data_IF_475970049776
#
_entry.id   IF_475970049776
#
_cell.length_a   1.000
_cell.length_b   1.000
_cell.length_c   1.000
_cell.angle_alpha   90.00
_cell.angle_beta   90.00
_cell.angle_gamma   90.00
#
_symmetry.space_group_name_H-M   'P 1'
#
loop_
_entity.id
_entity.type
_entity.pdbx_description
1 polymer ?
#
# COMPACT_ATOMS: atom_id res chain seq x y z
N UNK A 1 -17.38 21.72 -0.69
CA UNK A 1 -16.77 20.72 0.92
C UNK A 1 -15.61 21.57 1.05
N UNK A 2 -15.42 22.24 2.19
CA UNK A 2 -14.24 22.58 2.38
C UNK A 2 -12.61 21.56 2.20
N UNK A 3 -11.51 22.80 1.73
CA UNK A 3 -10.87 21.76 1.66
C UNK A 3 -10.13 21.00 2.92
N UNK A 4 -10.13 21.60 4.68
CA UNK A 4 -9.88 20.99 5.22
C UNK A 4 -10.83 19.76 5.26
N UNK A 5 -11.41 19.47 5.19
CA UNK A 5 -12.75 18.24 5.23
C UNK A 5 -12.06 17.47 3.70
N UNK A 6 -11.91 17.92 3.16
CA UNK A 6 -11.34 16.90 1.78
C UNK A 6 -10.07 16.55 2.31
N UNK A 7 -9.29 16.92 2.75
CA UNK A 7 -7.89 16.40 3.45
C UNK A 7 -8.18 15.55 4.28
N UNK A 8 -8.94 15.76 5.20
CA UNK A 8 -9.73 14.64 6.34
C UNK A 8 -10.05 13.42 5.59
N UNK A 9 -10.75 13.14 5.27
CA UNK A 9 -11.25 12.34 4.53
C UNK A 9 -10.02 11.41 3.13
N UNK A 10 -9.63 12.43 2.75
CA UNK A 10 -8.44 12.00 1.82
C UNK A 10 -7.20 11.03 2.55
N UNK A 11 -7.21 11.53 4.56
CA UNK A 11 -6.01 10.60 4.48
C UNK A 11 -6.72 9.63 5.68
N UNK A 12 -7.78 9.69 5.71
CA UNK A 12 -9.00 8.75 6.57
C UNK A 12 -9.00 7.74 5.82
N UNK A 13 -9.54 7.96 4.63
CA UNK A 13 -9.56 6.82 3.49
C UNK A 13 -8.38 5.49 3.88
N UNK A 14 -7.30 5.64 3.06
CA UNK A 14 -5.95 4.88 3.02
C UNK A 14 -5.89 4.22 4.07
N UNK A 15 -6.00 5.06 5.93
CA UNK A 15 -5.69 5.09 7.29
C UNK A 15 -6.21 3.56 7.38
N UNK A 16 -7.60 4.08 7.13
CA UNK A 16 -9.13 2.77 7.99
C UNK A 16 -9.10 1.60 7.02
N UNK A 17 -8.67 1.82 5.37
CA UNK A 17 -8.42 0.50 4.81
C UNK A 17 -7.07 -0.15 5.07
N UNK A 18 -6.17 0.55 5.78
CA UNK A 18 -4.51 -0.41 5.40
C UNK A 18 -4.91 -0.28 7.18
N UNK A 19 -5.01 0.34 8.15
CA UNK A 19 -5.52 -0.16 9.45
C UNK A 19 -6.41 -1.54 9.58
N UNK A 20 -7.21 -1.95 9.01
CA UNK A 20 -8.12 -3.07 8.80
C UNK A 20 -6.87 -4.28 8.00
N UNK A 21 -6.28 -3.78 7.23
CA UNK A 21 -5.67 -4.50 6.38
C UNK A 21 -4.67 -5.14 7.40
N UNK A 22 -3.66 -4.28 8.42
CA UNK A 22 -2.85 -4.66 9.12
C UNK A 22 -3.49 -5.35 10.44
N UNK A 23 -4.69 -5.13 10.79
CA UNK A 23 -5.31 -5.96 11.68
C UNK A 23 -4.93 -7.52 11.43
N UNK A 24 -5.10 -8.16 10.51
CA UNK A 24 -4.95 -9.63 10.23
C UNK A 24 -3.29 -9.74 10.08
N UNK A 25 -2.52 -8.98 10.03
CA UNK A 25 -0.92 -8.92 10.00
C UNK A 25 -0.81 -8.97 11.29
N UNK A 26 -1.60 -8.19 12.64
CA UNK A 26 -0.92 -8.05 13.46
C UNK A 26 -1.20 -9.42 14.55
N UNK A 27 -2.90 -10.06 13.92
CA UNK A 27 -3.29 -11.33 14.78
C UNK A 27 -2.32 -12.22 14.39
N UNK A 28 -1.19 -12.48 13.35
CA UNK A 28 -0.51 -13.32 12.60
C UNK A 28 0.50 -13.79 12.98
N UNK A 29 1.13 -12.82 13.37
CA UNK A 29 3.10 -11.86 14.05
C UNK A 29 3.72 -13.20 14.69
N UNK A 30 2.47 -13.04 15.80
CA UNK A 30 3.20 -14.00 16.86
C UNK A 30 2.93 -15.83 16.46
N UNK A 31 1.89 -15.79 16.02
CA UNK A 31 1.10 -17.47 15.46
C UNK A 31 2.33 -18.08 14.13
N UNK A 32 1.14 -17.90 13.22
CA UNK A 32 1.90 -18.57 11.77
C UNK A 32 3.28 -17.79 11.45
N UNK A 33 3.10 -16.49 10.94
CA UNK A 33 4.51 -15.80 10.81
C UNK A 33 5.67 -16.01 11.59
N UNK A 34 5.70 -16.04 12.91
CA UNK A 34 6.60 -16.63 13.78
C UNK A 34 7.18 -17.58 13.20
N UNK A 35 6.66 -19.42 12.83
CA UNK A 35 6.94 -20.31 12.66
C UNK A 35 7.64 -20.31 11.47
N UNK A 36 7.27 -19.51 10.25
CA UNK A 36 7.88 -19.44 8.76
C UNK A 36 9.66 -18.77 8.99
N UNK A 37 10.47 -19.77 8.14
CA UNK A 37 12.05 -19.76 7.77
C UNK A 37 11.92 -18.10 6.96
N UNK A 38 13.01 -17.39 7.61
CA UNK A 38 12.72 -15.88 7.14
C UNK A 38 13.75 -15.76 6.98
N UNK A 39 14.46 -14.88 5.79
CA UNK A 39 15.89 -14.41 5.58
C UNK A 39 16.84 -13.20 6.83
N UNK A 40 17.81 -13.79 6.88
CA UNK A 40 18.03 -12.84 8.50
C UNK A 40 17.95 -11.05 8.39
N UNK A 41 17.71 -10.94 7.21
CA UNK A 41 17.57 -9.06 7.00
C UNK A 41 15.87 -8.98 6.76
N UNK A 42 15.11 -9.27 7.43
CA UNK A 42 13.83 -9.12 7.45
C UNK A 42 14.02 -8.08 8.48
N UNK A 43 13.02 -7.37 8.60
CA UNK A 43 12.46 -6.21 9.48
C UNK A 43 11.85 -6.62 10.33
N UNK A 44 12.02 -6.22 11.77
CA UNK A 44 11.67 -5.87 13.23
C UNK A 44 10.31 -5.89 13.05
N UNK A 45 9.60 -7.23 13.96
CA UNK A 45 8.10 -6.80 13.23
C UNK A 45 7.35 -5.60 13.69
N UNK A 46 7.89 -5.15 14.73
CA UNK A 46 7.51 -3.47 15.15
C UNK A 46 7.75 -2.15 14.35
N UNK A 47 8.82 -2.53 13.56
CA UNK A 47 8.74 -1.49 12.34
C UNK A 47 7.54 -1.69 11.20
N UNK A 48 6.61 -2.75 11.66
CA UNK A 48 5.79 -2.73 10.09
C UNK A 48 4.65 -1.51 10.65
N UNK A 49 4.20 -1.58 11.82
CA UNK A 49 3.23 -0.50 12.42
C UNK A 49 3.65 0.82 11.73
N UNK A 50 4.83 1.23 12.05
CA UNK A 50 4.64 2.81 11.98
C UNK A 50 5.45 3.18 10.50
N UNK A 51 5.93 2.17 9.82
CA UNK A 51 5.99 2.20 8.62
C UNK A 51 4.46 2.48 7.75
N UNK A 52 3.93 1.49 7.78
CA UNK A 52 2.91 1.16 7.08
C UNK A 52 1.85 2.88 7.45
N UNK A 53 1.60 2.85 8.78
CA UNK A 53 1.12 4.60 9.05
C UNK A 53 1.49 5.65 8.30
N UNK A 54 2.91 5.64 8.33
CA UNK A 54 3.22 6.42 7.45
C UNK A 54 3.20 6.72 6.66
N UNK A 55 2.78 5.70 5.52
CA UNK A 55 3.13 5.62 4.19
C UNK A 55 1.46 6.21 3.60
N UNK A 56 0.42 5.48 4.41
CA UNK A 56 -0.91 6.00 4.61
C UNK A 56 -1.05 7.07 4.40
N UNK A 57 -0.68 7.85 5.57
CA UNK A 57 -0.56 9.45 5.66
C UNK A 57 -0.03 10.13 3.93
N UNK A 58 0.99 9.82 4.07
CA UNK A 58 1.62 10.26 2.62
C UNK A 58 1.14 9.92 1.58
N UNK A 59 0.06 8.48 1.61
CA UNK A 59 -0.76 8.46 0.29
C UNK A 59 -2.12 8.98 0.26
N UNK A 60 -2.76 9.45 1.60
CA UNK A 60 -3.94 10.28 2.30
C UNK A 60 -3.25 11.89 1.41
N UNK A 61 -2.32 12.33 1.49
CA UNK A 61 -1.50 13.35 1.72
C UNK A 61 -1.74 13.79 -0.25
N UNK A 62 -1.17 12.84 -0.70
CA UNK A 62 -0.95 12.78 -2.21
C UNK A 62 -2.70 12.51 -2.84
N UNK A 63 -3.29 11.97 -2.22
CA UNK A 63 -4.84 11.58 -2.85
C UNK A 63 -5.48 13.13 -2.49
N UNK A 64 -5.43 13.83 -1.85
CA UNK A 64 -6.13 15.26 -1.41
C UNK A 64 -5.50 16.18 -2.27
N UNK A 65 -3.71 15.97 -2.77
CA UNK A 65 -3.52 17.22 -4.11
C UNK A 65 -3.94 16.65 -5.15
N UNK A 66 -4.28 15.89 -5.41
CA UNK A 66 -5.14 15.42 -7.10
C UNK A 66 -6.18 15.45 -6.78
N UNK A 67 -7.11 15.22 -5.75
CA UNK A 67 -8.51 15.68 -5.52
C UNK A 67 -8.66 17.30 -5.33
N UNK A 68 -8.26 17.94 -5.19
CA UNK A 68 -8.58 19.51 -5.01
C UNK A 68 -7.74 19.80 -6.22
N UNK A 69 -7.35 19.38 -7.09
CA UNK A 69 -6.68 19.89 -8.45
C UNK A 69 -7.96 20.70 -9.31
N UNK A 70 -7.66 21.54 -10.22
CA UNK A 70 -8.54 22.10 -11.23
C UNK A 70 -7.89 20.99 -12.32
N UNK A 71 -7.14 20.01 -12.58
CA UNK A 71 -7.11 19.05 -13.58
C UNK A 71 -8.63 18.72 -14.10
N UNK A 72 -7.78 18.13 -15.27
CA UNK A 72 -9.37 17.74 -16.34
C UNK A 72 -10.09 16.82 -15.94
N UNK A 73 -11.04 16.55 -16.02
CA UNK A 73 -11.93 16.03 -14.97
C UNK A 73 -11.82 14.49 -15.58
N UNK A 74 -11.29 13.79 -16.63
CA UNK A 74 -10.95 12.60 -17.31
C UNK A 74 -9.44 11.88 -16.82
N UNK A 75 -8.27 13.27 -16.68
CA UNK A 75 -7.19 12.76 -15.95
C UNK A 75 -7.42 12.60 -14.29
N UNK A 76 -8.23 13.60 -13.62
CA UNK A 76 -8.33 13.36 -12.13
C UNK A 76 -9.17 11.81 -12.09
N UNK A 77 -10.68 11.60 -12.60
CA UNK A 77 -11.54 10.24 -12.53
C UNK A 77 -10.11 8.88 -12.60
N UNK A 78 -9.40 9.30 -13.86
CA UNK A 78 -8.49 8.21 -13.90
C UNK A 78 -7.24 7.69 -12.71
N UNK A 79 -6.36 8.91 -12.53
CA UNK A 79 -6.11 8.80 -11.26
C UNK A 79 -6.42 8.37 -9.85
N UNK A 80 -8.01 8.79 -9.92
CA UNK A 80 -8.62 8.42 -8.35
C UNK A 80 -9.06 7.01 -8.67
N UNK A 81 -9.30 6.62 -9.63
CA UNK A 81 -9.78 5.13 -9.99
C UNK A 81 -8.60 4.16 -9.70
N UNK A 82 -7.24 4.49 -10.29
CA UNK A 82 -6.12 4.02 -10.27
C UNK A 82 -5.39 4.03 -8.98
N UNK A 83 -6.28 4.78 -7.68
CA UNK A 83 -5.01 5.17 -6.66
C UNK A 83 -6.75 4.25 -6.04
N UNK A 84 -7.54 4.02 -6.13
CA UNK A 84 -8.53 2.83 -5.44
C UNK A 84 -8.36 1.52 -5.99
N UNK A 85 -8.06 1.26 -7.31
CA UNK A 85 -7.62 -0.50 -7.39
C UNK A 85 -6.68 -0.20 -6.41
N UNK A 86 -5.25 0.19 -6.47
CA UNK A 86 -3.63 -0.13 -5.74
C UNK A 86 -4.36 -0.48 -4.03
N UNK A 87 -5.02 0.92 -3.69
CA UNK A 87 -5.54 0.40 -2.29
C UNK A 87 -5.98 -0.59 -1.87
N UNK A 88 -6.90 -1.08 -2.99
CA UNK A 88 -7.81 -2.36 -2.73
C UNK A 88 -7.28 -3.81 -2.80
N UNK A 89 -6.17 -3.54 -3.73
CA UNK A 89 -5.10 -4.37 -3.64
C UNK A 89 -4.17 -4.54 -2.56
N UNK A 90 -3.39 -3.76 -2.22
CA UNK A 90 -2.73 -3.53 -0.59
C UNK A 90 -3.79 -4.17 0.10
N UNK A 91 -5.04 -3.99 0.55
CA UNK A 91 -5.99 -4.68 1.44
C UNK A 91 -6.07 -6.25 1.53
N UNK A 92 -6.11 -6.41 0.16
CA UNK A 92 -6.10 -8.06 0.12
C UNK A 92 -4.65 -8.51 -0.18
N UNK A 93 -3.92 -7.57 -0.35
CA UNK A 93 -2.44 -8.60 0.14
C UNK A 93 -2.24 -8.90 1.35
N UNK A 94 -2.55 -8.50 2.10
CA UNK A 94 -2.25 -8.51 3.89
C UNK A 94 -3.68 -9.93 4.37
N UNK A 95 -4.61 -10.03 3.65
CA UNK A 95 -5.91 -10.78 3.92
C UNK A 95 -4.86 -12.35 2.93
N UNK A 96 -4.76 -12.19 2.09
CA UNK A 96 -4.18 -13.27 1.03
C UNK A 96 -2.59 -13.68 1.60
N UNK A 97 -1.55 -12.87 2.09
CA UNK A 97 -0.45 -13.52 2.79
C UNK A 97 -0.82 -13.97 4.10
N UNK A 98 -1.32 -13.51 5.26
CA UNK A 98 -1.19 -13.57 6.97
C UNK A 98 -2.82 -14.42 7.13
N UNK A 99 -4.30 -13.66 6.69
CA UNK A 99 -5.03 -14.57 7.04
C UNK A 99 -4.93 -16.25 6.38
N UNK A 100 -5.33 -16.21 4.58
CA UNK A 100 -4.77 -17.36 4.03
C UNK A 100 -4.05 -18.14 3.81
N UNK A 101 -2.62 -17.45 4.40
CA UNK A 101 -1.16 -18.14 4.54
C UNK A 101 -0.89 -18.41 3.04
N UNK A 102 -1.44 -18.33 1.97
CA UNK A 102 -1.11 -18.32 0.62
C UNK A 102 0.18 -17.62 0.35
N UNK A 103 1.32 -17.62 0.67
CA UNK A 103 2.91 -16.98 0.29
C UNK A 103 3.08 -17.05 -1.27
N UNK A 104 2.47 -17.65 -2.35
CA UNK A 104 3.14 -17.71 -3.31
C UNK A 104 1.65 -16.99 -3.96
N UNK A 105 0.54 -17.05 -3.88
CA UNK A 105 -0.81 -16.43 -4.75
C UNK A 105 -0.80 -14.80 -4.19
N UNK A 106 -0.05 -14.24 -2.66
CA UNK A 106 0.12 -13.09 -2.54
C UNK A 106 1.83 -12.62 -3.22
N UNK A 107 2.68 -13.32 -3.76
CA UNK A 107 3.47 -13.24 -4.26
C UNK A 107 3.42 -12.68 -5.97
N UNK A 108 2.31 -13.21 -5.94
CA UNK A 108 1.32 -12.73 -7.77
C UNK A 108 0.40 -11.63 -7.53
N UNK A 109 -0.14 -11.34 -6.12
CA UNK A 109 -0.73 -10.28 -6.43
C UNK A 109 -0.08 -8.47 -5.72
N UNK A 110 0.68 -9.25 -5.52
CA UNK A 110 2.09 -7.65 -4.78
C UNK A 110 2.81 -7.36 -5.94
N UNK A 111 3.06 -8.15 -7.04
CA UNK A 111 3.59 -7.74 -8.66
C UNK A 111 2.29 -6.81 -9.46
N UNK A 112 0.89 -7.58 -9.25
CA UNK A 112 -0.25 -6.33 -9.19
C UNK A 112 -0.03 -5.30 -8.79
N UNK A 113 -0.09 -5.29 -7.24
CA UNK A 113 -0.09 -4.35 -7.15
C UNK A 113 0.77 -3.13 -7.01
N UNK A 114 1.97 -3.45 -7.63
CA UNK A 114 3.31 -3.11 -7.83
C UNK A 114 3.48 -2.08 -9.31
N UNK A 115 2.74 -2.35 -10.09
CA UNK A 115 2.41 -2.43 -11.57
C UNK A 115 1.30 -0.74 -11.12
N UNK A 116 -0.16 -1.72 -10.42
CA UNK A 116 -0.84 -0.34 -10.02
C UNK A 116 -0.35 0.91 -9.14
N UNK A 117 0.75 0.45 -7.85
CA UNK A 117 1.16 1.82 -7.76
C UNK A 117 2.31 2.61 -8.57
N UNK A 118 2.61 2.12 -9.80
CA UNK A 118 3.50 2.84 -10.72
C UNK A 118 2.75 3.69 -11.59
N UNK A 119 1.74 3.04 -11.91
CA UNK A 119 0.33 3.43 -12.72
C UNK A 119 0.02 4.83 -11.66
N UNK A 120 -0.58 4.47 -10.94
CA UNK A 120 -0.55 5.74 -9.95
C UNK A 120 0.17 7.32 -9.90
N UNK A 121 1.35 6.34 -9.71
CA UNK A 121 2.52 7.81 -9.65
C UNK A 121 2.42 8.19 -10.85
N UNK A 122 2.26 7.98 -11.84
CA UNK A 122 2.44 8.30 -13.42
C UNK A 122 1.39 9.13 -13.59
N UNK A 123 0.24 8.89 -13.02
CA UNK A 123 -0.90 9.34 -13.40
C UNK A 123 -1.01 10.24 -12.44
N UNK A 124 -0.90 10.61 -11.13
CA UNK A 124 -0.84 11.55 -10.65
C UNK A 124 0.22 12.64 -10.52
N UNK A 125 1.23 12.26 -11.52
CA UNK A 125 2.82 13.06 -11.96
C UNK A 125 2.38 14.25 -13.02
N UNK A 126 1.03 13.71 -13.96
CA UNK A 126 0.48 14.62 -14.76
C UNK A 126 -0.41 15.24 -14.23
N UNK A 127 -0.94 15.54 -12.67
CA UNK A 127 -1.93 16.13 -12.22
C UNK A 127 -1.21 17.55 -10.69
N UNK A 128 -0.31 16.53 -10.20
CA UNK A 128 0.96 17.16 -9.40
C UNK A 128 1.98 16.13 -8.89
N UNK A 129 3.19 16.52 -9.10
CA UNK A 129 4.40 16.14 -9.28
C UNK A 129 4.65 15.94 -7.75
N UNK A 130 4.82 16.74 -6.75
CA UNK A 130 4.32 16.60 -5.23
C UNK A 130 3.37 15.28 -4.97
N UNK A 131 2.26 15.03 -4.95
CA UNK A 131 1.44 13.89 -5.52
C UNK A 131 2.29 12.90 -5.58
N UNK A 132 2.86 12.58 -6.70
CA UNK A 132 3.85 11.81 -7.17
C UNK A 132 4.43 11.14 -6.13
N UNK A 133 5.61 12.27 -6.07
CA UNK A 133 6.83 12.13 -4.73
C UNK A 133 6.16 11.85 -3.76
N UNK A 134 5.14 11.71 -3.33
CA UNK A 134 4.45 11.26 -1.68
C UNK A 134 4.10 9.61 -2.14
N UNK A 135 4.33 9.02 -2.95
CA UNK A 135 3.89 7.75 -3.28
C UNK A 135 5.76 6.69 -3.67
N UNK A 136 6.56 7.71 -3.37
CA UNK A 136 7.93 6.94 -4.58
C UNK A 136 8.04 6.01 -2.98
N UNK A 137 7.96 6.73 -2.05
CA UNK A 137 8.49 5.59 -0.23
C UNK A 137 7.65 4.34 -0.26
N UNK A 138 6.15 4.51 -0.65
CA UNK A 138 5.56 3.30 -0.93
C UNK A 138 5.83 2.21 -1.82
N UNK A 139 5.77 2.97 -2.85
CA UNK A 139 6.94 1.92 -4.36
C UNK A 139 7.86 1.37 -3.85
N UNK A 140 8.66 1.77 -3.10
CA UNK A 140 10.41 1.33 -2.51
C UNK A 140 9.77 0.24 -1.24
N UNK A 141 9.23 0.62 -0.29
CA UNK A 141 8.71 -0.04 0.59
C UNK A 141 7.82 -1.71 -0.02
N UNK A 142 7.44 -1.16 -0.85
CA UNK A 142 6.65 -2.66 -1.91
C UNK A 142 7.32 -3.32 -2.08
N UNK A 143 7.99 -2.75 -3.25
CA UNK A 143 9.39 -3.36 -3.99
C UNK A 143 9.93 -4.29 -3.16
N UNK A 144 10.53 -3.81 -1.60
CA UNK A 144 10.98 -4.66 -0.60
C UNK A 144 10.42 -5.67 0.00
N UNK A 145 8.89 -5.52 0.39
CA UNK A 145 7.82 -6.14 0.37
C UNK A 145 7.78 -7.21 -0.50
N UNK A 146 7.86 -6.99 -1.97
CA UNK A 146 8.22 -8.27 -2.73
C UNK A 146 8.78 -8.89 -2.79
N UNK A 147 10.38 -8.46 -2.50
CA UNK A 147 11.35 -9.36 -2.45
C UNK A 147 11.75 -9.97 -1.24
N UNK A 148 11.13 -9.74 0.11
CA UNK A 148 10.83 -10.57 1.36
C UNK A 148 9.45 -11.23 1.21
N UNK A 149 8.78 -11.20 0.63
CA UNK A 149 7.25 -12.40 0.24
C UNK A 149 8.18 -13.57 -0.86
N UNK A 150 9.05 -13.24 -1.65
CA UNK A 150 9.28 -14.10 -2.83
C UNK A 150 10.24 -15.24 -2.12
N UNK A 151 11.45 -13.41 -1.18
CA UNK A 151 11.99 -14.56 -0.31
C UNK A 151 11.63 -15.85 0.65
N UNK A 152 10.75 -15.59 1.58
CA UNK A 152 10.17 -16.42 2.37
C UNK A 152 9.22 -17.22 1.71
N UNK A 153 8.57 -17.23 0.96
CA UNK A 153 7.64 -18.47 -0.20
C UNK A 153 9.25 -19.40 -0.45
N UNK A 154 9.92 -19.28 -1.40
CA UNK A 154 10.89 -19.86 -1.31
C UNK A 154 11.46 -21.08 -0.51
N UNK A 155 11.74 -20.44 1.04
CA UNK A 155 12.28 -20.10 2.15
C UNK A 155 11.17 -21.95 2.54
N UNK A 156 10.18 -21.54 2.64
CA UNK A 156 8.73 -22.61 3.03
C UNK A 156 7.66 -23.03 1.86
N UNK A 157 8.74 -23.35 0.63
CA UNK A 157 7.85 -24.20 -0.57
C UNK A 157 8.51 -25.42 -0.50
#
# INVERSE_FOLDING_TARGET
MNNTIKLIIAIAIPLVIGLSGGAFTAAEIPGWYAKLQKPSWQPLSWLFGPVWTTLYILMGIALYLVWKSDAVQSARQTALILFAIQLTLNFFWSIIFFNQHQIGWAMAEILVLWIFILLTIFSFGKISQTAAWLLVPYISWVSFAAILNYTIWKLNS
#
